data_IF_300684887330
#
_entry.id   IF_300684887330
#
_cell.length_a   1.000
_cell.length_b   1.000
_cell.length_c   1.000
_cell.angle_alpha   90.00
_cell.angle_beta   90.00
_cell.angle_gamma   90.00
#
_symmetry.space_group_name_H-M   'P 1'
#
loop_
_entity.id
_entity.type
_entity.pdbx_description
1 polymer ?
#
# COMPACT_ATOMS: atom_id res chain seq x y z
N UNK A 1 0.28 -8.60 -2.80
CA UNK A 1 -0.03 -9.86 -4.28
C UNK A 1 -1.48 -9.95 -4.35
N UNK A 2 -2.38 -9.99 -5.45
CA UNK A 2 -3.52 -9.91 -5.89
C UNK A 2 -3.76 -11.45 -4.44
N UNK A 3 -4.55 -11.20 -3.64
CA UNK A 3 -5.80 -12.44 -3.17
C UNK A 3 -6.52 -12.89 -3.90
N UNK A 4 -6.93 -12.43 -5.08
CA UNK A 4 -8.17 -13.28 -6.10
C UNK A 4 -7.31 -14.12 -6.77
N UNK A 5 -5.90 -13.52 -7.61
CA UNK A 5 -5.15 -14.13 -8.58
C UNK A 5 -3.94 -14.75 -8.08
N UNK A 6 -4.03 -14.32 -6.72
CA UNK A 6 -1.92 -15.11 -6.86
C UNK A 6 -0.87 -14.83 -7.22
N UNK A 7 -1.20 -13.75 -7.85
CA UNK A 7 -0.04 -13.22 -8.70
C UNK A 7 0.30 -11.71 -8.16
N UNK A 8 1.39 -11.30 -8.62
CA UNK A 8 2.22 -10.02 -8.52
C UNK A 8 2.61 -9.06 -9.57
N UNK A 9 2.93 -9.91 -10.42
CA UNK A 9 3.51 -9.45 -11.70
C UNK A 9 2.15 -8.21 -12.65
N UNK A 10 1.13 -8.75 -12.62
CA UNK A 10 -0.14 -7.12 -12.88
C UNK A 10 -0.56 -6.97 -11.58
N UNK A 11 0.29 -6.08 -11.21
CA UNK A 11 -0.30 -4.81 -10.47
C UNK A 11 0.22 -3.76 -10.11
N UNK A 12 -0.85 -3.05 -10.76
CA UNK A 12 -0.53 -1.49 -11.36
C UNK A 12 -0.39 -0.71 -10.05
N UNK A 13 1.22 0.22 -9.72
CA UNK A 13 1.21 0.37 -8.10
C UNK A 13 0.74 1.97 -7.94
N UNK A 14 0.29 2.35 -7.75
CA UNK A 14 -0.15 3.98 -7.09
C UNK A 14 0.09 4.64 -5.70
N UNK A 15 0.55 5.87 -5.63
CA UNK A 15 0.98 6.46 -4.49
C UNK A 15 0.30 5.77 -2.83
N UNK A 16 -0.99 5.35 -3.05
CA UNK A 16 -1.96 5.35 -2.39
C UNK A 16 -2.80 4.15 -2.00
N UNK A 17 -2.88 3.62 -3.19
CA UNK A 17 -3.32 2.41 -4.04
C UNK A 17 -2.87 1.65 -5.03
N UNK A 18 -3.18 0.49 -5.04
CA UNK A 18 -2.78 -0.57 -5.62
C UNK A 18 -4.21 -1.58 -6.79
N UNK A 19 -3.88 -1.55 -8.18
CA UNK A 19 -4.75 -2.20 -8.75
C UNK A 19 -4.44 -3.18 -9.22
N UNK A 20 -4.92 -4.79 -9.00
CA UNK A 20 -4.84 -5.76 -10.14
C UNK A 20 -5.19 -5.78 -11.67
N UNK A 21 -4.50 -5.55 -12.44
CA UNK A 21 -4.74 -5.65 -14.06
C UNK A 21 -5.19 -6.73 -14.31
N UNK A 22 -5.23 -8.03 -13.49
CA UNK A 22 -5.84 -9.23 -13.84
C UNK A 22 -7.23 -9.30 -13.70
N UNK A 23 -7.47 -8.99 -12.51
CA UNK A 23 -9.08 -8.95 -11.81
C UNK A 23 -9.64 -7.86 -12.40
N UNK A 24 -8.99 -6.42 -11.94
CA UNK A 24 -9.39 -5.30 -12.18
C UNK A 24 -9.84 -4.76 -10.80
N UNK A 25 -9.78 -5.48 -9.41
CA UNK A 25 -9.87 -4.95 -8.33
C UNK A 25 -9.13 -3.97 -7.58
N UNK A 26 -9.47 -2.65 -7.16
CA UNK A 26 -8.54 -1.60 -6.50
C UNK A 26 -8.70 -1.90 -4.83
N UNK A 27 -7.37 -1.87 -4.61
CA UNK A 27 -7.16 -2.10 -2.82
C UNK A 27 -6.56 -0.38 -2.90
N UNK A 28 -6.22 -0.08 -1.34
CA UNK A 28 -5.87 0.83 -0.85
C UNK A 28 -4.52 0.55 -0.17
N UNK A 29 -3.39 0.93 -0.14
CA UNK A 29 -1.98 1.08 0.86
C UNK A 29 -2.30 1.94 1.82
N UNK A 30 -3.66 2.11 1.84
CA UNK A 30 -3.65 3.11 3.39
C UNK A 30 -3.42 2.00 5.31
N UNK A 31 -3.40 1.07 4.61
CA UNK A 31 -3.57 -0.08 5.91
C UNK A 31 -1.59 -0.64 5.63
N UNK A 32 -0.64 -0.20 4.44
CA UNK A 32 1.01 0.31 4.76
C UNK A 32 1.38 0.69 5.95
N UNK A 33 0.81 1.96 5.53
CA UNK A 33 1.34 3.17 6.21
C UNK A 33 0.73 3.98 8.01
N UNK A 34 0.47 2.59 8.32
CA UNK A 34 -0.14 3.15 9.79
C UNK A 34 1.01 2.43 11.10
N UNK A 35 2.18 2.37 10.38
CA UNK A 35 3.56 1.90 10.89
C UNK A 35 4.77 2.39 10.70
N UNK A 36 4.91 3.75 10.56
CA UNK A 36 5.72 4.80 10.21
C UNK A 36 5.77 5.38 11.46
N UNK A 37 6.03 4.79 12.34
CA UNK A 37 5.88 6.13 13.55
C UNK A 37 7.18 7.22 13.19
N UNK A 38 7.01 8.22 12.62
CA UNK A 38 7.63 9.60 12.93
C UNK A 38 7.61 9.70 14.53
N UNK A 39 9.23 9.30 15.14
CA UNK A 39 9.34 9.72 16.15
C UNK A 39 9.92 10.65 15.37
N UNK A 40 9.27 11.50 15.20
CA UNK A 40 10.02 12.89 15.07
C UNK A 40 10.14 13.51 16.36
N UNK A 41 11.85 13.00 16.75
CA UNK A 41 12.82 13.58 17.29
C UNK A 41 12.89 15.30 17.24
N UNK A 42 12.05 16.05 17.74
CA UNK A 42 12.01 17.49 18.37
C UNK A 42 10.93 17.87 19.38
N UNK A 43 11.32 17.60 20.79
CA UNK A 43 9.81 18.68 21.30
C UNK A 43 10.80 18.49 23.00
N UNK A 44 11.26 19.41 23.53
CA UNK A 44 11.74 19.95 24.84
C UNK A 44 12.81 20.83 24.85
N UNK A 45 12.01 22.31 24.15
CA UNK A 45 12.91 23.61 24.87
C UNK A 45 13.40 23.68 26.57
#
# INVERSE_FOLDING_TARGET
MCPDCNEMSLVEKGLTKWKCLNCGEEFTTKELDADVEFDEGTGGF
#
